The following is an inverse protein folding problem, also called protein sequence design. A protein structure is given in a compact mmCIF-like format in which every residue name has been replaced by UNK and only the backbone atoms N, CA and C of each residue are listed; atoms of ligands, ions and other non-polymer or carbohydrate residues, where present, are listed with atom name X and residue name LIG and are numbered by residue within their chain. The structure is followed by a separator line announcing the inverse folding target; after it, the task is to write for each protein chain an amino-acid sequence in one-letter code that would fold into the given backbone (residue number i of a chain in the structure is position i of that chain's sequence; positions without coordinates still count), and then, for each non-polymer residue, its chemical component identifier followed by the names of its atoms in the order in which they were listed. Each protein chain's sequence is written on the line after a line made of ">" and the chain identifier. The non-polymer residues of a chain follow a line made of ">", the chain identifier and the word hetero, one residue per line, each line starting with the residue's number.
data_IF_039196775817
#
_entry.id   IF_039196775817
#
_cell.length_a   1.000
_cell.length_b   1.000
_cell.length_c   1.000
_cell.angle_alpha   90.00
_cell.angle_beta   90.00
_cell.angle_gamma   90.00
#
_symmetry.space_group_name_H-M   'P 1'
#
loop_
_entity.id
_entity.type
_entity.pdbx_description
1 polymer ?
#
# COMPACT_ATOMS: atom_id res chain seq x y z
N UNK A 1 15.59 2.79 11.28
CA UNK A 1 15.21 3.66 10.48
C UNK A 1 14.32 2.92 9.61
N UNK A 2 13.37 3.63 9.10
CA UNK A 2 12.18 2.76 8.08
C UNK A 2 12.28 2.82 6.98
N UNK A 3 12.16 1.66 6.16
CA UNK A 3 12.45 1.64 4.49
C UNK A 3 11.95 2.68 4.06
N UNK A 4 10.79 3.17 4.04
CA UNK A 4 10.34 4.16 3.36
C UNK A 4 11.39 5.38 3.54
N UNK A 5 11.16 5.87 4.78
CA UNK A 5 12.40 7.11 5.33
C UNK A 5 13.88 6.72 4.64
N UNK A 6 14.61 5.75 4.21
CA UNK A 6 15.63 5.07 3.54
C UNK A 6 15.42 5.47 1.85
N UNK A 7 14.21 5.17 1.47
CA UNK A 7 14.11 4.99 -0.34
C UNK A 7 13.58 6.97 -0.19
N UNK A 8 13.06 7.80 0.77
CA UNK A 8 13.00 8.49 0.37
C UNK A 8 14.23 9.71 0.30
N UNK A 9 14.91 9.18 1.20
CA UNK A 9 15.96 10.21 1.46
C UNK A 9 17.18 10.23 0.60
N UNK A 10 17.14 8.78 -0.38
CA UNK A 10 17.91 8.36 -1.63
C UNK A 10 17.24 9.10 -2.76
N UNK A 11 15.96 8.61 -2.79
CA UNK A 11 15.15 9.48 -4.95
C UNK A 11 14.42 10.40 -4.45
N UNK A 12 14.37 11.32 -2.93
CA UNK A 12 13.55 12.39 -2.86
C UNK A 12 14.15 13.45 -2.09
N UNK A 13 15.33 13.83 -1.70
CA UNK A 13 15.92 14.63 -0.81
C UNK A 13 15.10 15.64 -0.27
N UNK A 14 14.71 16.46 -1.51
CA UNK A 14 13.59 17.47 -1.15
C UNK A 14 12.63 17.49 -0.56
N UNK A 15 12.28 16.16 -0.10
CA UNK A 15 10.67 15.89 0.94
C UNK A 15 10.87 17.15 2.05
N UNK A 16 9.98 17.73 2.51
CA UNK A 16 10.19 18.23 4.19
C UNK A 16 10.09 16.39 4.83
N UNK A 17 9.99 16.92 6.36
CA UNK A 17 10.19 16.01 7.49
C UNK A 17 8.67 15.00 7.32
N UNK A 18 8.50 13.92 7.38
CA UNK A 18 7.68 12.78 7.69
C UNK A 18 6.32 13.28 8.65
N UNK A 19 5.54 13.01 8.54
CA UNK A 19 4.64 13.54 9.49
C UNK A 19 4.87 12.37 10.60
N UNK A 20 4.84 12.72 12.11
CA UNK A 20 4.45 11.70 12.79
C UNK A 20 3.01 11.27 13.03
N UNK A 21 2.96 9.65 12.88
CA UNK A 21 1.56 9.50 12.66
C UNK A 21 0.87 9.33 14.01
N UNK A 22 -0.03 9.44 15.05
CA UNK A 22 -0.89 9.44 15.96
C UNK A 22 -1.19 7.95 16.38
N UNK A 23 -0.76 7.20 17.52
CA UNK A 23 -0.92 5.88 17.55
C UNK A 23 -2.29 5.64 17.28
N UNK A 24 -3.28 6.51 17.82
CA UNK A 24 -4.90 6.30 17.40
C UNK A 24 -5.53 6.39 16.01
N UNK A 25 -4.77 6.70 15.00
CA UNK A 25 -5.17 6.63 13.24
C UNK A 25 -4.29 5.61 13.30
N UNK A 26 -2.88 5.10 13.31
CA UNK A 26 -2.56 3.69 13.35
C UNK A 26 -3.31 2.74 13.91
N UNK A 27 -3.95 2.55 15.22
CA UNK A 27 -4.87 1.82 15.70
C UNK A 27 -5.82 1.43 14.60
N UNK A 28 -6.74 2.67 14.13
CA UNK A 28 -8.08 2.91 13.09
C UNK A 28 -7.59 1.88 12.12
N UNK A 29 -6.84 2.50 11.08
CA UNK A 29 -6.56 1.54 10.47
C UNK A 29 -6.19 0.44 10.63
N UNK A 30 -5.23 0.11 11.24
CA UNK A 30 -5.05 -1.55 11.69
C UNK A 30 -6.54 -2.34 11.71
N UNK A 31 -7.44 -1.81 12.18
CA UNK A 31 -8.54 -2.56 12.87
C UNK A 31 -9.35 -2.60 11.37
N UNK A 32 -9.56 -1.60 10.95
CA UNK A 32 -10.34 -1.39 9.22
C UNK A 32 -9.10 -2.22 8.52
N UNK A 33 -8.26 -2.65 8.12
CA UNK A 33 -7.32 -3.49 7.54
C UNK A 33 -7.63 -4.74 8.04
N UNK A 34 -8.12 -5.26 9.71
CA UNK A 34 -8.27 -6.35 9.82
C UNK A 34 -9.46 -6.80 9.51
N UNK A 35 -10.65 -5.90 9.41
CA UNK A 35 -11.97 -6.10 8.67
C UNK A 35 -12.34 -6.14 7.55
N UNK A 36 -11.21 -5.55 6.49
CA UNK A 36 -11.01 -6.15 5.57
C UNK A 36 -10.47 -7.11 4.98
N UNK A 37 -9.31 -7.50 5.77
CA UNK A 37 -8.25 -8.95 5.30
C UNK A 37 -9.18 -10.17 5.73
N UNK A 38 -10.60 -10.29 6.86
CA UNK A 38 -11.29 -11.06 7.40
C UNK A 38 -11.93 -11.13 5.87
N UNK A 39 -12.66 -10.33 5.22
CA UNK A 39 -13.72 -10.13 4.59
C UNK A 39 -13.15 -10.54 2.93
N UNK A 40 -11.99 -10.19 2.76
CA UNK A 40 -11.42 -10.80 1.33
C UNK A 40 -11.00 -12.13 1.31
N UNK A 41 -10.43 -12.72 3.08
CA UNK A 41 -10.20 -13.91 3.12
C UNK A 41 -11.56 -15.03 2.81
N UNK A 42 -12.48 -14.26 3.69
CA UNK A 42 -13.99 -15.46 3.45
C UNK A 42 -14.93 -15.43 1.73
N UNK A 43 -13.83 -14.19 1.40
CA UNK A 43 -14.75 -14.01 -0.12
C UNK A 43 -13.84 -15.38 -1.15
N UNK A 44 -12.48 -14.82 -0.83
CA UNK A 44 -11.70 -15.84 -1.56
C UNK A 44 -11.72 -17.08 -1.27
N UNK A 45 -12.13 -17.86 0.08
CA UNK A 45 -12.15 -18.79 0.35
C UNK A 45 -13.41 -19.75 -0.51
N UNK A 46 -14.54 -18.55 -0.37
CA UNK A 46 -15.78 -19.47 -1.16
C UNK A 46 -15.74 -19.46 -2.49
N UNK A 47 -15.13 -18.38 -3.28
CA UNK A 47 -14.65 -18.27 -4.17
C UNK A 47 -13.78 -19.22 -4.99
N UNK A 48 -12.59 -19.77 -3.80
CA UNK A 48 -11.56 -20.61 -4.59
C UNK A 48 -12.50 -22.29 -4.19
N UNK A 49 -13.37 -22.75 -3.26
CA UNK A 49 -14.31 -23.63 -3.21
C UNK A 49 -15.10 -24.47 -4.57
N UNK A 50 -15.19 -22.88 -5.18
CA UNK A 50 -16.48 -23.11 -5.97
C UNK A 50 -15.81 -22.81 -7.41
N UNK A 51 -15.02 -22.49 -7.47
CA UNK A 51 -13.82 -22.50 -8.22
C UNK A 51 -12.75 -22.78 -8.43
N UNK A 52 -12.53 -24.22 -8.20
CA UNK A 52 -11.10 -25.05 -7.76
C UNK A 52 -9.79 -24.64 -9.06
N UNK A 53 -10.08 -24.73 -9.93
CA UNK A 53 -8.88 -24.56 -10.92
C UNK A 53 -8.46 -22.50 -10.59
N UNK A 54 -9.37 -21.85 -10.16
CA UNK A 54 -9.25 -20.49 -10.61
C UNK A 54 -8.02 -20.13 -8.99
N UNK A 55 -8.23 -21.17 -8.41
CA UNK A 55 -7.57 -20.84 -6.54
C UNK A 55 -6.53 -19.77 -6.93
N UNK A 56 -5.47 -20.67 -7.73
CA UNK A 56 -4.01 -19.59 -7.82
C UNK A 56 -4.47 -17.90 -8.13
N UNK A 57 -5.17 -17.71 -9.07
CA UNK A 57 -5.77 -16.13 -9.10
C UNK A 57 -5.97 -15.68 -8.45
N UNK A 58 -7.47 -16.02 -7.57
CA UNK A 58 -7.98 -16.20 -6.34
C UNK A 58 -7.19 -15.45 -5.34
N UNK A 59 -6.53 -16.48 -5.27
CA UNK A 59 -5.20 -16.01 -4.48
C UNK A 59 -4.45 -14.81 -4.33
N UNK A 60 -3.72 -15.21 -5.66
CA UNK A 60 -2.98 -14.04 -6.23
C UNK A 60 -4.34 -12.47 -5.83
N UNK A 61 -5.29 -12.39 -6.52
CA UNK A 61 -5.94 -11.09 -6.31
C UNK A 61 -6.37 -10.90 -4.93
N UNK A 62 -6.46 -11.88 -4.23
CA UNK A 62 -6.88 -11.70 -3.13
C UNK A 62 -5.60 -11.20 -1.91
N UNK A 63 -4.63 -11.69 -1.94
CA UNK A 63 -3.79 -11.25 -1.34
C UNK A 63 -2.72 -9.97 -2.33
N UNK A 64 -2.86 -9.21 -3.64
CA UNK A 64 -2.97 -8.01 -4.26
C UNK A 64 -3.63 -6.59 -3.68
N UNK A 65 -4.82 -7.13 -3.36
CA UNK A 65 -5.94 -6.07 -3.01
C UNK A 65 -5.04 -5.78 -1.55
N UNK A 66 -4.98 -7.24 -0.43
CA UNK A 66 -4.50 -6.85 0.78
C UNK A 66 -3.13 -5.63 1.08
N UNK A 67 -2.19 -5.96 0.26
CA UNK A 67 -0.77 -5.96 -0.10
C UNK A 67 -1.14 -4.42 -0.57
N UNK A 68 -1.71 -4.59 -1.75
CA UNK A 68 -1.98 -2.76 -2.11
C UNK A 68 -2.79 -2.04 -1.32
N UNK A 69 -3.85 -2.34 -0.63
CA UNK A 69 -4.30 -1.41 0.48
C UNK A 69 -2.94 -1.03 1.53
N UNK A 70 -2.43 -1.99 2.34
CA UNK A 70 -1.84 -2.02 3.47
C UNK A 70 -0.45 -1.35 3.17
N UNK A 71 0.34 -1.26 1.78
CA UNK A 71 1.67 -0.92 1.61
C UNK A 71 1.20 0.78 1.22
N UNK A 72 0.15 0.66 0.20
CA UNK A 72 0.07 2.07 -0.04
C UNK A 72 -0.54 2.73 1.74
N UNK A 73 -1.14 2.59 2.14
CA UNK A 73 -1.52 3.55 3.59
C UNK A 73 -0.07 3.15 4.20
N UNK A 74 0.56 2.56 4.91
CA UNK A 74 1.87 2.48 5.20
C UNK A 74 2.27 3.81 4.96
N UNK A 75 2.45 3.91 3.89
CA UNK A 75 3.40 5.34 3.31
C UNK A 75 2.73 6.28 2.67
N UNK A 76 1.66 6.28 2.77
CA UNK A 76 0.63 7.69 2.17
C UNK A 76 0.23 8.20 3.81
N UNK A 77 -0.42 7.64 5.09
CA UNK A 77 0.17 7.83 6.02
C UNK A 77 0.73 8.63 6.82
N UNK A 78 2.75 8.47 6.55
CA UNK A 78 3.53 9.74 6.84
C UNK A 78 3.64 10.99 6.27
N UNK A 79 3.36 10.96 4.89
CA UNK A 79 2.96 12.30 4.12
C UNK A 79 1.31 12.83 3.54
N UNK A 80 0.44 12.25 4.37
CA UNK A 80 -0.89 12.64 4.26
C UNK A 80 -1.64 12.47 4.95
N UNK A 81 -2.91 12.99 5.32
CA UNK A 81 -3.62 12.58 6.97
C UNK A 81 -4.93 11.54 6.36
N UNK A 82 -4.88 10.92 7.02
CA UNK A 82 -5.98 9.81 6.53
C UNK A 82 -6.92 10.03 6.05
N UNK A 83 -7.61 11.11 5.89
CA UNK A 83 -8.37 11.58 5.02
C UNK A 83 -8.04 11.08 3.27
N UNK A 84 -7.34 12.06 3.15
CA UNK A 84 -6.50 12.54 1.84
C UNK A 84 -5.89 10.78 1.78
N UNK A 85 -5.08 10.26 2.04
CA UNK A 85 -4.62 8.86 1.60
C UNK A 85 -5.85 7.92 1.37
N UNK A 86 -7.07 8.34 2.06
CA UNK A 86 -8.02 7.19 2.27
C UNK A 86 -8.68 7.62 0.11
N UNK A 87 -8.83 9.06 0.21
CA UNK A 87 -9.15 10.00 -1.22
C UNK A 87 -8.38 9.23 -2.34
N UNK A 88 -7.11 9.28 -2.06
CA UNK A 88 -6.07 9.40 -2.88
C UNK A 88 -6.10 7.60 -3.14
N UNK A 89 -6.14 7.17 -2.41
CA UNK A 89 -6.22 5.70 -2.96
C UNK A 89 -7.37 4.84 -3.31
N UNK A 90 -8.71 5.28 -3.18
CA UNK A 90 -9.72 5.40 -4.08
C UNK A 90 -9.96 5.83 -5.53
N UNK A 91 -9.37 7.09 -5.88
CA UNK A 91 -9.03 7.58 -6.85
C UNK A 91 -8.30 6.83 -7.81
N UNK A 92 -7.46 6.19 -7.03
CA UNK A 92 -6.27 5.35 -7.55
C UNK A 92 -6.38 3.32 -7.78
N UNK A 93 -7.64 2.98 -6.82
CA UNK A 93 -7.77 2.03 -6.68
C UNK A 93 -6.97 0.63 -7.79
N UNK A 94 -7.44 1.28 -8.71
CA UNK A 94 -6.56 0.12 -10.35
C UNK A 94 -5.85 -0.03 -10.18
N UNK A 95 -5.04 1.18 -9.74
CA UNK A 95 -3.62 1.26 -9.84
C UNK A 95 -2.47 0.45 -7.94
N UNK A 96 -3.34 0.82 -7.58
CA UNK A 96 -2.85 0.14 -6.35
C UNK A 96 -3.04 -1.00 -6.15
N UNK A 97 -4.20 -1.80 -7.07
CA UNK A 97 -4.79 -3.24 -6.62
C UNK A 97 -3.48 -3.86 -7.62
N UNK A 98 -3.62 -3.23 -8.67
CA UNK A 98 -2.26 -3.56 -9.36
C UNK A 98 -0.59 -3.62 -9.44
N UNK A 99 -0.54 -3.10 -8.27
CA UNK A 99 1.11 -3.04 -7.75
C UNK A 99 0.77 -3.62 -6.89
N UNK A 100 -0.38 -4.17 -5.65
CA UNK A 100 -0.20 -4.94 -4.82
C UNK A 100 -0.59 -6.61 -5.80
N UNK A 101 -1.05 -6.71 -6.88
CA UNK A 101 -1.02 -7.99 -7.18
C UNK A 101 0.52 -8.37 -8.06
N UNK A 102 1.40 -7.32 -8.61
CA UNK A 102 2.68 -7.51 -9.17
C UNK A 102 3.55 -8.11 -7.90
N UNK A 103 3.28 -7.70 -6.38
CA UNK A 103 3.50 -8.02 -5.49
C UNK A 103 2.96 -9.05 -4.55
N UNK A 104 1.91 -9.69 -4.83
CA UNK A 104 1.82 -11.05 -4.74
C UNK A 104 2.39 -12.19 -5.70
N UNK A 105 2.55 -11.72 -6.93
CA UNK A 105 3.22 -13.26 -7.32
C UNK A 105 4.26 -13.57 -6.78
N UNK A 106 5.50 -12.76 -6.56
CA UNK A 106 6.48 -13.43 -5.63
C UNK A 106 6.07 -13.93 -4.59
N UNK A 107 5.37 -14.15 -3.79
CA UNK A 107 5.03 -14.61 -2.56
C UNK A 107 4.88 -16.15 -2.43
N UNK A 108 4.46 -16.66 -3.76
CA UNK A 108 4.59 -17.90 -4.04
C UNK A 108 6.27 -18.50 -3.87
N UNK A 109 7.12 -18.11 -4.22
CA UNK A 109 8.57 -18.22 -3.77
C UNK A 109 9.03 -17.91 -2.46
N UNK A 110 9.03 -19.20 -1.85
CA UNK A 110 9.38 -19.08 0.19
C UNK A 110 10.64 -18.17 0.00
N UNK A 111 11.64 -18.33 -0.79
CA UNK A 111 12.65 -17.55 -1.14
C UNK A 111 12.50 -15.68 -1.21
N UNK A 112 12.16 -15.54 -2.39
CA UNK A 112 12.00 -13.72 -2.51
C UNK A 112 10.37 -13.44 -2.07
N UNK A 113 9.70 -14.21 -0.91
CA UNK A 113 9.26 -13.79 0.24
C UNK A 113 9.67 -12.61 1.17
N UNK A 114 10.95 -13.17 1.01
CA UNK A 114 11.75 -12.15 2.61
C UNK A 114 12.30 -10.94 1.68
N UNK A 115 11.80 -10.73 0.73
CA UNK A 115 12.55 -9.10 -0.04
C UNK A 115 11.03 -8.40 -0.64
N UNK A 116 9.93 -8.83 -0.25
CA UNK A 116 8.81 -8.60 -0.67
C UNK A 116 8.41 -7.22 -0.20
N UNK A 117 8.81 -7.22 1.00
CA UNK A 117 8.38 -6.48 2.10
C UNK A 117 9.36 -4.79 2.11
N UNK A 118 9.65 -5.05 1.28
CA UNK A 118 11.54 -3.99 1.53
C UNK A 118 11.00 -3.35 -0.16
N UNK A 119 10.84 -4.15 -0.87
CA UNK A 119 10.44 -3.74 -2.30
C UNK A 119 9.04 -2.61 -2.70
N UNK A 120 8.34 -3.62 -1.84
CA UNK A 120 6.65 -3.20 -1.82
C UNK A 120 6.88 -1.60 -1.26
N UNK A 121 7.29 -1.41 0.54
CA UNK A 121 7.51 -0.45 0.84
C UNK A 121 8.17 0.86 -0.44
N UNK A 122 9.39 -0.02 -1.11
CA UNK A 122 10.01 1.51 -2.02
C UNK A 122 9.07 1.55 -3.55
N UNK A 123 8.06 0.33 -3.98
CA UNK A 123 7.30 0.69 -4.91
C UNK A 123 6.03 1.44 -4.70
N UNK A 124 5.79 1.28 -3.30
CA UNK A 124 4.78 2.35 -2.70
C UNK A 124 5.12 3.63 -2.27
N UNK A 125 6.45 3.72 -2.18
CA UNK A 125 6.98 5.16 -2.11
C UNK A 125 7.05 5.92 -3.67
N UNK A 126 7.39 5.56 -4.34
CA UNK A 126 7.53 6.13 -5.86
C UNK A 126 6.06 6.34 -6.34
N UNK A 127 5.26 5.33 -6.00
CA UNK A 127 3.52 5.41 -6.66
C UNK A 127 3.34 7.01 -5.87
N UNK A 128 3.42 6.87 -4.94
CA UNK A 128 3.05 8.04 -3.88
C UNK A 128 3.45 9.12 -4.46
N UNK A 129 4.47 9.05 -4.42
CA UNK A 129 5.32 10.29 -5.20
C UNK A 129 4.74 10.99 -6.42
N UNK A 130 4.15 9.68 -7.45
CA UNK A 130 3.85 10.25 -8.55
C UNK A 130 2.66 10.01 -8.86
N UNK A 131 1.82 9.99 -7.56
CA UNK A 131 0.26 10.09 -7.85
C UNK A 131 -0.43 11.18 -6.55
N UNK A 132 0.50 11.59 -5.60
CA UNK A 132 0.51 12.71 -4.68
C UNK A 132 1.14 13.40 -5.82
N UNK A 133 1.90 13.89 -6.28
CA UNK A 133 2.07 15.38 -7.56
C UNK A 133 1.52 15.81 -8.41
N UNK A 134 0.77 16.84 -7.71
CA UNK A 134 -0.01 18.15 -8.46
C UNK A 134 0.64 19.00 -8.03
N UNK A 135 1.51 19.66 -7.84
CA UNK A 135 1.07 21.15 -7.66
C UNK A 135 0.94 21.41 -5.98
N UNK A 136 2.75 21.38 -5.06
CA UNK A 136 2.65 21.78 -3.91
C UNK A 136 4.31 22.49 -4.21
N UNK A 137 4.20 23.80 -5.21
CA UNK A 137 5.54 24.60 -5.09
C UNK A 137 4.99 25.40 -3.91
N UNK A 138 5.75 25.65 -3.11
CA UNK A 138 5.11 26.45 -1.85
C UNK A 138 4.76 27.49 -2.49
N UNK A 139 3.99 28.46 -2.55
CA UNK A 139 4.18 29.80 -3.15
C UNK A 139 5.36 30.22 -2.57
N UNK A 140 6.67 30.74 -3.08
CA UNK A 140 7.33 31.63 -2.69
C UNK A 140 6.48 33.03 -3.18
N UNK A 141 6.57 33.84 -2.06
CA UNK A 141 6.25 35.16 -2.36
C UNK A 141 5.15 35.93 -1.50
N UNK A 142 4.44 35.48 -0.59
CA UNK A 142 4.11 37.20 -0.06
C UNK A 142 3.66 36.88 1.37
#
# INVERSE_FOLDING_TARGET
>A
ESVAAAVEARHYPDLPPARSVPLSESLADALRFTAVLVAVNLVALVLALLLAPLAPFIWWAANGLLLGREYFMLVALRRLDEAEARRLRRRHALAVFAAGVLMAVPLSLPVVNLIVPVAAVALFVHMLMRIAAPGRRPAADQ
#
